data_IF_855826877281
#
_entry.id   IF_855826877281
#
_cell.length_a   1.000
_cell.length_b   1.000
_cell.length_c   1.000
_cell.angle_alpha   90.00
_cell.angle_beta   90.00
_cell.angle_gamma   90.00
#
_symmetry.space_group_name_H-M   'P 1'
#
loop_
_entity.id
_entity.type
_entity.pdbx_description
1 polymer ?
2 non-polymer ?
3 non-polymer ?
4 non-polymer ?
5 non-polymer ?
6 non-polymer ?
7 non-polymer ?
8 water ?
#
# COMPACT_ATOMS: atom_id res chain seq x y z
N UNK A 1 -15.24 0.96 13.50
CA UNK A 1 -15.68 0.13 14.64
C UNK A 1 -16.59 -0.97 14.12
N UNK A 2 -16.49 -2.13 14.78
CA UNK A 2 -17.29 -3.30 14.43
C UNK A 2 -18.80 -3.01 14.44
N UNK A 3 -19.51 -3.72 13.58
CA UNK A 3 -20.97 -3.84 13.63
C UNK A 3 -21.45 -4.52 14.92
N UNK A 4 -22.75 -4.40 15.19
CA UNK A 4 -23.42 -5.09 16.28
C UNK A 4 -23.53 -6.61 15.99
N UNK A 5 -24.27 -7.33 16.82
CA UNK A 5 -24.38 -8.81 16.78
C UNK A 5 -24.68 -9.39 15.40
N UNK A 6 -23.76 -10.22 14.89
CA UNK A 6 -23.87 -10.84 13.56
C UNK A 6 -24.18 -9.86 12.43
N UNK A 7 -23.90 -8.58 12.67
CA UNK A 7 -24.26 -7.51 11.74
C UNK A 7 -23.12 -7.28 10.77
N UNK A 8 -23.37 -6.41 9.79
CA UNK A 8 -22.45 -6.24 8.66
C UNK A 8 -21.84 -4.83 8.58
N UNK A 9 -20.56 -4.73 8.90
CA UNK A 9 -19.89 -3.44 8.80
C UNK A 9 -19.34 -3.33 7.40
N UNK A 10 -19.22 -2.12 6.88
CA UNK A 10 -18.44 -1.88 5.66
C UNK A 10 -17.02 -2.33 5.94
N UNK A 11 -16.43 -3.08 5.01
CA UNK A 11 -15.08 -3.61 5.21
C UNK A 11 -14.16 -2.97 4.18
N UNK A 12 -13.11 -2.34 4.68
CA UNK A 12 -12.16 -1.66 3.80
C UNK A 12 -10.76 -2.23 4.00
N UNK A 13 -10.15 -2.69 2.92
CA UNK A 13 -8.77 -3.11 2.91
C UNK A 13 -7.91 -1.93 2.47
N UNK A 14 -6.92 -1.60 3.29
CA UNK A 14 -6.01 -0.49 3.04
C UNK A 14 -4.64 -1.08 2.79
N UNK A 15 -4.09 -0.86 1.62
CA UNK A 15 -2.78 -1.28 1.29
C UNK A 15 -1.71 -0.60 2.12
N UNK A 16 -0.51 -1.16 2.22
CA UNK A 16 0.56 -0.57 3.04
C UNK A 16 1.55 0.18 2.18
N UNK A 17 2.40 -0.51 1.42
CA UNK A 17 3.38 0.21 0.58
C UNK A 17 2.67 1.06 -0.48
N UNK A 18 3.05 2.35 -0.50
CA UNK A 18 2.48 3.28 -1.48
C UNK A 18 1.16 3.86 -1.12
N UNK A 19 0.62 3.52 0.05
CA UNK A 19 -0.65 4.02 0.53
C UNK A 19 -0.51 4.52 1.98
N UNK A 20 0.03 3.67 2.88
CA UNK A 20 0.40 4.09 4.22
C UNK A 20 1.85 4.47 4.36
N UNK A 21 2.72 3.69 3.73
CA UNK A 21 4.17 3.80 3.85
C UNK A 21 4.80 4.25 2.56
N UNK A 22 5.73 5.21 2.65
CA UNK A 22 6.37 5.77 1.47
C UNK A 22 7.53 4.90 0.99
N UNK A 23 7.19 3.82 0.30
CA UNK A 23 8.17 2.88 -0.29
C UNK A 23 9.03 3.60 -1.37
N UNK A 24 8.39 4.32 -2.28
CA UNK A 24 9.15 4.93 -3.40
C UNK A 24 10.16 5.94 -2.89
N UNK A 25 9.75 6.82 -1.98
CA UNK A 25 10.68 7.82 -1.47
C UNK A 25 11.75 7.24 -0.58
N UNK A 26 11.38 6.24 0.24
CA UNK A 26 12.36 5.55 1.07
C UNK A 26 13.39 4.81 0.23
N UNK A 27 12.92 4.13 -0.82
CA UNK A 27 13.81 3.46 -1.71
C UNK A 27 14.79 4.43 -2.38
N UNK A 28 14.26 5.51 -2.95
CA UNK A 28 15.15 6.43 -3.69
C UNK A 28 16.20 7.00 -2.75
N UNK A 29 15.80 7.40 -1.56
CA UNK A 29 16.76 7.98 -0.63
C UNK A 29 17.87 6.99 -0.31
N UNK A 30 17.49 5.77 0.04
CA UNK A 30 18.50 4.81 0.43
C UNK A 30 19.31 4.31 -0.74
N UNK A 31 18.72 4.21 -1.91
CA UNK A 31 19.46 3.86 -3.12
C UNK A 31 20.57 4.89 -3.38
N UNK A 32 20.21 6.16 -3.34
CA UNK A 32 21.19 7.22 -3.67
C UNK A 32 22.28 7.25 -2.62
N UNK A 33 21.97 7.01 -1.36
CA UNK A 33 22.96 6.98 -0.30
C UNK A 33 23.92 5.82 -0.42
N UNK A 34 23.42 4.64 -0.76
CA UNK A 34 24.28 3.44 -0.90
C UNK A 34 25.06 3.41 -2.21
N UNK A 35 24.48 3.94 -3.27
CA UNK A 35 25.02 3.85 -4.62
C UNK A 35 25.12 5.24 -5.26
N UNK A 36 25.93 6.11 -4.65
CA UNK A 36 25.93 7.50 -5.09
C UNK A 36 26.52 7.75 -6.47
N UNK A 37 27.26 6.77 -7.00
CA UNK A 37 27.82 6.89 -8.35
C UNK A 37 26.96 6.22 -9.43
N UNK A 38 25.77 5.75 -9.07
CA UNK A 38 24.86 5.15 -10.05
C UNK A 38 23.76 6.15 -10.48
N UNK A 39 23.31 6.05 -11.72
CA UNK A 39 22.17 6.88 -12.02
C UNK A 39 20.95 6.35 -11.27
N UNK A 40 19.92 7.18 -11.20
CA UNK A 40 18.70 6.81 -10.47
C UNK A 40 17.51 7.38 -11.20
N UNK A 41 16.31 7.00 -10.77
CA UNK A 41 15.04 7.46 -11.35
C UNK A 41 14.35 8.41 -10.40
N UNK A 42 14.26 9.69 -10.74
CA UNK A 42 13.50 10.66 -9.97
C UNK A 42 12.05 10.16 -9.90
N UNK A 43 11.36 10.50 -8.81
CA UNK A 43 9.98 10.00 -8.62
C UNK A 43 9.06 10.43 -9.73
N UNK A 44 9.25 11.68 -10.19
CA UNK A 44 8.48 12.25 -11.30
C UNK A 44 8.60 11.36 -12.54
N UNK A 45 9.73 10.69 -12.67
CA UNK A 45 10.03 9.84 -13.86
C UNK A 45 9.73 8.36 -13.70
N UNK A 46 9.20 7.98 -12.54
CA UNK A 46 8.85 6.60 -12.31
C UNK A 46 7.69 6.19 -13.18
N UNK A 47 7.85 5.03 -13.81
CA UNK A 47 6.79 4.43 -14.62
C UNK A 47 6.77 2.92 -14.43
N UNK A 48 5.58 2.38 -14.20
CA UNK A 48 5.42 0.93 -14.01
C UNK A 48 5.59 0.58 -12.53
N UNK A 49 4.84 -0.40 -12.08
CA UNK A 49 4.77 -0.78 -10.69
C UNK A 49 6.13 -1.24 -10.18
N UNK A 50 6.86 -1.97 -11.01
CA UNK A 50 8.08 -2.65 -10.54
C UNK A 50 9.28 -1.75 -10.65
N UNK A 51 9.75 -1.24 -9.50
CA UNK A 51 10.92 -0.39 -9.48
C UNK A 51 12.13 -1.08 -10.13
N UNK A 52 12.34 -2.35 -9.79
CA UNK A 52 13.59 -3.00 -10.25
C UNK A 52 13.61 -3.12 -11.77
N UNK A 53 12.44 -3.25 -12.38
CA UNK A 53 12.39 -3.34 -13.87
C UNK A 53 12.80 -2.05 -14.53
N UNK A 54 12.34 -0.93 -14.01
CA UNK A 54 12.73 0.34 -14.58
C UNK A 54 14.22 0.58 -14.34
N UNK A 55 14.73 0.26 -13.16
CA UNK A 55 16.15 0.42 -12.86
C UNK A 55 16.99 -0.49 -13.77
N UNK A 56 16.49 -1.69 -14.02
CA UNK A 56 17.22 -2.66 -14.86
C UNK A 56 17.38 -2.21 -16.30
N UNK A 57 16.44 -1.38 -16.77
CA UNK A 57 16.54 -0.77 -18.10
C UNK A 57 17.49 0.40 -18.13
N UNK A 58 17.70 1.02 -16.98
CA UNK A 58 18.52 2.22 -16.88
C UNK A 58 20.00 1.89 -17.03
N UNK A 59 20.42 0.76 -16.47
CA UNK A 59 21.81 0.32 -16.57
C UNK A 59 21.93 -1.13 -16.12
N UNK A 60 22.71 -1.96 -16.84
CA UNK A 60 22.85 -3.36 -16.44
C UNK A 60 23.36 -3.55 -15.00
N UNK A 61 22.79 -4.54 -14.31
CA UNK A 61 23.08 -4.79 -12.88
C UNK A 61 22.33 -3.94 -11.84
N UNK A 62 21.65 -2.87 -12.29
CA UNK A 62 20.94 -1.96 -11.37
C UNK A 62 19.70 -2.58 -10.80
N UNK A 63 19.09 -3.52 -11.51
CA UNK A 63 17.97 -4.25 -10.91
C UNK A 63 18.41 -4.90 -9.59
N UNK A 64 19.57 -5.57 -9.60
CA UNK A 64 20.00 -6.30 -8.44
C UNK A 64 20.38 -5.34 -7.35
N UNK A 65 20.98 -4.22 -7.69
CA UNK A 65 21.29 -3.22 -6.72
C UNK A 65 20.00 -2.63 -6.10
N UNK A 66 19.00 -2.35 -6.91
CA UNK A 66 17.73 -1.87 -6.39
C UNK A 66 17.14 -2.86 -5.41
N UNK A 67 17.13 -4.14 -5.78
CA UNK A 67 16.57 -5.17 -4.92
C UNK A 67 17.26 -5.19 -3.57
N UNK A 68 18.59 -4.99 -3.57
CA UNK A 68 19.32 -5.06 -2.34
C UNK A 68 18.92 -3.96 -1.35
N UNK A 69 18.31 -2.89 -1.82
CA UNK A 69 17.82 -1.88 -0.88
C UNK A 69 16.64 -2.38 -0.05
N UNK A 70 15.63 -2.94 -0.72
CA UNK A 70 14.46 -3.40 0.06
C UNK A 70 14.64 -4.72 0.72
N UNK A 71 15.66 -5.47 0.36
CA UNK A 71 16.03 -6.68 1.13
C UNK A 71 16.86 -6.37 2.36
N UNK A 72 17.30 -5.15 2.53
CA UNK A 72 18.08 -4.80 3.69
C UNK A 72 17.28 -4.63 4.93
N UNK A 73 17.87 -5.00 6.05
CA UNK A 73 17.30 -4.76 7.37
C UNK A 73 16.96 -3.31 7.53
N UNK A 74 15.82 -3.06 8.16
CA UNK A 74 15.32 -1.75 8.47
C UNK A 74 14.73 -0.98 7.33
N UNK A 75 14.74 -1.52 6.13
CA UNK A 75 14.13 -0.79 5.02
C UNK A 75 12.66 -0.59 5.25
N UNK A 76 11.90 -1.65 5.53
CA UNK A 76 10.48 -1.48 5.76
C UNK A 76 10.21 -0.72 7.02
N UNK A 77 10.94 -1.01 8.08
CA UNK A 77 10.62 -0.38 9.35
C UNK A 77 10.76 1.14 9.29
N UNK A 78 11.79 1.59 8.57
CA UNK A 78 12.10 3.04 8.53
C UNK A 78 11.32 3.81 7.49
N UNK A 79 10.41 3.20 6.73
CA UNK A 79 9.61 3.98 5.81
C UNK A 79 8.80 5.02 6.53
N UNK A 80 8.75 6.20 5.95
CA UNK A 80 7.93 7.25 6.50
C UNK A 80 6.47 7.10 6.09
N UNK A 81 5.54 7.44 6.96
CA UNK A 81 4.15 7.44 6.54
C UNK A 81 3.89 8.50 5.47
N UNK A 82 2.96 8.20 4.59
CA UNK A 82 2.46 9.19 3.63
C UNK A 82 1.74 10.27 4.37
N UNK A 83 1.76 11.51 3.84
CA UNK A 83 0.98 12.54 4.50
C UNK A 83 -0.49 12.18 4.64
N UNK A 84 -1.00 12.37 5.85
CA UNK A 84 -2.39 12.13 6.13
C UNK A 84 -2.83 10.67 6.31
N UNK A 85 -1.91 9.74 6.05
CA UNK A 85 -2.29 8.32 6.04
C UNK A 85 -2.66 7.79 7.41
N UNK A 86 -1.83 8.08 8.38
CA UNK A 86 -2.06 7.56 9.73
C UNK A 86 -3.32 8.18 10.31
N UNK A 87 -3.50 9.49 10.11
CA UNK A 87 -4.63 10.20 10.62
C UNK A 87 -5.92 9.67 9.98
N UNK A 88 -5.88 9.49 8.65
CA UNK A 88 -7.05 8.99 7.92
C UNK A 88 -7.49 7.61 8.37
N UNK A 89 -6.52 6.70 8.45
CA UNK A 89 -6.85 5.34 8.84
C UNK A 89 -7.31 5.27 10.30
N UNK A 90 -6.75 6.03 11.20
CA UNK A 90 -7.26 6.18 12.59
C UNK A 90 -8.73 6.61 12.56
N UNK A 91 -8.99 7.65 11.78
CA UNK A 91 -10.36 8.16 11.71
C UNK A 91 -11.26 7.08 11.13
N UNK A 92 -10.86 6.46 10.01
CA UNK A 92 -11.68 5.49 9.35
C UNK A 92 -12.05 4.33 10.26
N UNK A 93 -11.06 3.86 11.03
CA UNK A 93 -11.27 2.75 11.95
C UNK A 93 -12.21 3.10 13.11
N UNK A 94 -12.33 4.39 13.43
CA UNK A 94 -13.25 4.87 14.48
C UNK A 94 -14.69 5.06 13.98
N UNK A 95 -14.93 4.97 12.69
CA UNK A 95 -16.29 5.23 12.12
C UNK A 95 -17.24 4.10 12.47
N UNK A 96 -18.52 4.45 12.66
CA UNK A 96 -19.48 3.40 12.88
C UNK A 96 -19.55 2.45 11.69
N UNK A 97 -19.84 1.18 11.97
CA UNK A 97 -20.12 0.20 10.90
C UNK A 97 -19.00 0.19 9.85
N UNK A 98 -17.75 0.20 10.34
CA UNK A 98 -16.57 0.27 9.44
C UNK A 98 -15.43 -0.54 10.01
N UNK A 99 -15.07 -1.60 9.30
CA UNK A 99 -13.95 -2.45 9.71
C UNK A 99 -12.80 -2.26 8.70
N UNK A 100 -11.65 -1.90 9.24
CA UNK A 100 -10.47 -1.58 8.44
C UNK A 100 -9.42 -2.66 8.65
N UNK A 101 -8.92 -3.22 7.55
CA UNK A 101 -7.79 -4.17 7.59
C UNK A 101 -6.66 -3.60 6.76
N UNK A 102 -5.43 -3.72 7.21
CA UNK A 102 -4.27 -3.39 6.40
C UNK A 102 -3.88 -4.64 5.67
N UNK A 103 -3.93 -4.63 4.34
CA UNK A 103 -3.73 -5.82 3.50
C UNK A 103 -2.52 -5.60 2.63
N UNK A 104 -1.44 -6.31 2.93
CA UNK A 104 -0.13 -6.02 2.39
C UNK A 104 0.56 -7.29 1.97
N UNK A 105 1.35 -7.17 0.89
CA UNK A 105 2.14 -8.29 0.38
C UNK A 105 3.56 -8.19 0.77
N UNK A 106 4.12 -9.19 1.44
CA UNK A 106 5.56 -9.20 1.71
C UNK A 106 6.36 -9.44 0.45
N UNK A 107 7.59 -8.98 0.43
CA UNK A 107 8.55 -9.38 -0.61
C UNK A 107 8.94 -10.82 -0.47
N UNK A 108 9.66 -11.33 -1.47
CA UNK A 108 9.99 -12.74 -1.46
C UNK A 108 10.97 -13.08 -0.34
N UNK A 109 11.95 -12.21 -0.11
CA UNK A 109 12.93 -12.42 0.98
C UNK A 109 12.27 -12.05 2.31
N UNK A 110 12.05 -13.04 3.17
CA UNK A 110 11.15 -12.89 4.34
C UNK A 110 11.87 -12.70 5.64
N UNK A 111 13.18 -12.52 5.63
CA UNK A 111 13.90 -12.38 6.89
C UNK A 111 13.44 -11.24 7.74
N UNK A 112 13.24 -10.07 7.11
CA UNK A 112 12.91 -8.83 7.80
C UNK A 112 11.52 -8.28 7.55
N UNK A 113 11.03 -8.47 6.34
CA UNK A 113 9.88 -7.71 5.87
C UNK A 113 8.60 -7.97 6.68
N UNK A 114 8.19 -9.23 6.88
CA UNK A 114 6.97 -9.44 7.69
C UNK A 114 7.10 -8.84 9.07
N UNK A 115 8.20 -9.14 9.76
CA UNK A 115 8.43 -8.59 11.10
C UNK A 115 8.34 -7.06 11.11
N UNK A 116 9.05 -6.42 10.19
CA UNK A 116 9.12 -4.98 10.17
C UNK A 116 7.77 -4.34 9.83
N UNK A 117 6.96 -5.00 9.01
CA UNK A 117 5.63 -4.50 8.73
C UNK A 117 4.80 -4.53 10.01
N UNK A 118 4.86 -5.62 10.79
CA UNK A 118 4.11 -5.64 12.06
C UNK A 118 4.61 -4.55 12.98
N UNK A 119 5.93 -4.43 13.07
CA UNK A 119 6.52 -3.39 13.92
C UNK A 119 6.14 -1.98 13.53
N UNK A 120 6.05 -1.75 12.21
CA UNK A 120 5.64 -0.41 11.69
C UNK A 120 4.21 -0.11 12.08
N UNK A 121 3.32 -1.09 11.90
CA UNK A 121 1.92 -0.94 12.31
C UNK A 121 1.79 -0.65 13.81
N UNK A 122 2.52 -1.40 14.61
CA UNK A 122 2.49 -1.14 16.06
C UNK A 122 2.93 0.29 16.36
N UNK A 123 4.01 0.73 15.71
CA UNK A 123 4.56 2.07 15.92
C UNK A 123 3.55 3.18 15.65
N UNK A 124 2.83 3.08 14.53
CA UNK A 124 1.97 4.20 14.08
C UNK A 124 0.53 4.04 14.50
N UNK A 125 0.06 2.82 14.77
CA UNK A 125 -1.34 2.56 15.10
C UNK A 125 -1.59 1.93 16.47
N UNK A 126 -0.53 1.45 17.11
CA UNK A 126 -0.60 0.86 18.42
C UNK A 126 -0.78 -0.64 18.41
N UNK A 127 -0.49 -1.29 19.53
CA UNK A 127 -0.60 -2.72 19.64
C UNK A 127 -1.93 -3.31 19.22
N UNK A 128 -3.04 -2.67 19.55
CA UNK A 128 -4.34 -3.28 19.26
C UNK A 128 -4.60 -3.35 17.74
N UNK A 129 -3.96 -2.51 16.95
CA UNK A 129 -4.19 -2.52 15.52
C UNK A 129 -3.51 -3.67 14.83
N UNK A 130 -2.64 -4.42 15.50
CA UNK A 130 -1.97 -5.57 14.89
C UNK A 130 -3.03 -6.61 14.50
N UNK A 131 -4.16 -6.65 15.21
CA UNK A 131 -5.29 -7.53 14.91
C UNK A 131 -5.84 -7.34 13.49
N UNK A 132 -5.54 -6.20 12.89
CA UNK A 132 -6.12 -5.78 11.60
C UNK A 132 -5.22 -6.06 10.43
N UNK A 133 -4.08 -6.69 10.64
CA UNK A 133 -3.12 -6.94 9.57
C UNK A 133 -3.44 -8.25 8.85
N UNK A 134 -3.45 -8.21 7.52
CA UNK A 134 -3.52 -9.40 6.68
C UNK A 134 -2.31 -9.36 5.74
N UNK A 135 -1.43 -10.33 5.86
CA UNK A 135 -0.25 -10.47 4.97
C UNK A 135 -0.55 -11.55 3.97
N UNK A 136 -0.53 -11.18 2.68
CA UNK A 136 -0.85 -12.10 1.62
C UNK A 136 -0.21 -11.65 0.31
N UNK A 137 0.20 -12.59 -0.52
CA UNK A 137 0.60 -12.25 -1.89
C UNK A 137 -0.60 -12.17 -2.80
N UNK A 138 -1.73 -12.71 -2.41
CA UNK A 138 -2.96 -12.73 -3.23
C UNK A 138 -4.06 -11.97 -2.45
N UNK A 139 -4.36 -10.76 -2.89
CA UNK A 139 -5.39 -9.96 -2.27
C UNK A 139 -6.80 -10.31 -2.75
N UNK A 140 -6.90 -11.03 -3.86
CA UNK A 140 -8.21 -11.37 -4.43
C UNK A 140 -8.94 -12.36 -3.55
N UNK A 141 -8.24 -13.12 -2.68
CA UNK A 141 -8.88 -14.06 -1.78
C UNK A 141 -9.26 -13.42 -0.44
N UNK A 142 -9.06 -12.11 -0.30
CA UNK A 142 -9.50 -11.40 0.89
C UNK A 142 -10.79 -10.68 0.47
N UNK A 143 -11.86 -10.90 1.22
CA UNK A 143 -13.17 -10.35 0.87
C UNK A 143 -13.37 -9.04 1.62
N UNK A 144 -13.93 -8.05 0.94
CA UNK A 144 -14.20 -6.74 1.48
C UNK A 144 -15.05 -5.97 0.48
N UNK A 145 -15.50 -4.79 0.91
CA UNK A 145 -16.21 -3.88 0.00
C UNK A 145 -15.27 -3.03 -0.86
N UNK A 146 -14.12 -2.68 -0.30
CA UNK A 146 -13.16 -1.78 -0.95
C UNK A 146 -11.73 -2.26 -0.70
N UNK A 147 -10.90 -2.04 -1.69
CA UNK A 147 -9.44 -2.24 -1.57
C UNK A 147 -8.81 -0.97 -2.11
N UNK A 148 -8.12 -0.23 -1.23
CA UNK A 148 -7.43 1.02 -1.60
C UNK A 148 -5.96 0.67 -1.77
N UNK A 149 -5.42 0.70 -2.97
CA UNK A 149 -4.12 0.06 -3.30
C UNK A 149 -3.55 0.77 -4.49
N UNK A 150 -2.26 1.06 -4.46
CA UNK A 150 -1.58 1.75 -5.57
C UNK A 150 -1.18 0.87 -6.76
N UNK A 151 -1.32 -0.45 -6.65
CA UNK A 151 -0.97 -1.32 -7.77
C UNK A 151 -2.11 -1.30 -8.79
N UNK A 152 -1.82 -1.07 -10.09
CA UNK A 152 -2.97 -0.98 -11.00
C UNK A 152 -3.68 -2.28 -11.26
N UNK A 153 -3.01 -3.37 -11.42
CA UNK A 153 -3.78 -4.53 -11.80
C UNK A 153 -3.48 -5.63 -10.75
N UNK A 154 -4.49 -5.86 -9.91
CA UNK A 154 -4.53 -6.73 -8.75
C UNK A 154 -5.29 -7.97 -9.10
N UNK A 155 -4.54 -9.05 -9.23
CA UNK A 155 -5.11 -10.30 -9.70
C UNK A 155 -4.63 -11.44 -8.82
N UNK A 156 -5.24 -12.60 -9.01
CA UNK A 156 -4.93 -13.73 -8.17
C UNK A 156 -5.90 -14.87 -8.42
N UNK A 157 -6.07 -15.72 -7.44
CA UNK A 157 -6.84 -16.96 -7.62
C UNK A 157 -8.33 -16.74 -7.71
N UNK A 158 -8.85 -15.62 -7.28
CA UNK A 158 -10.27 -15.33 -7.32
C UNK A 158 -10.54 -14.45 -8.51
N UNK A 159 -11.24 -14.98 -9.53
CA UNK A 159 -11.44 -14.16 -10.74
C UNK A 159 -12.41 -12.99 -10.55
N UNK A 160 -13.27 -13.08 -9.54
CA UNK A 160 -14.22 -12.02 -9.27
C UNK A 160 -14.16 -11.60 -7.81
N UNK A 161 -13.15 -10.76 -7.47
CA UNK A 161 -13.05 -10.33 -6.08
C UNK A 161 -14.28 -9.60 -5.61
N UNK A 162 -14.58 -9.66 -4.34
CA UNK A 162 -15.73 -8.96 -3.82
C UNK A 162 -15.53 -7.47 -3.69
N UNK A 163 -14.28 -7.04 -3.52
CA UNK A 163 -14.01 -5.63 -3.35
C UNK A 163 -14.02 -4.85 -4.65
N UNK A 164 -14.37 -3.57 -4.55
CA UNK A 164 -14.01 -2.59 -5.57
C UNK A 164 -12.57 -2.10 -5.28
N UNK A 165 -11.70 -2.18 -6.28
CA UNK A 165 -10.34 -1.61 -6.19
C UNK A 165 -10.35 -0.16 -6.55
N UNK A 166 -10.05 0.68 -5.57
CA UNK A 166 -9.83 2.11 -5.77
C UNK A 166 -8.32 2.33 -5.86
N UNK A 167 -7.86 2.88 -6.98
CA UNK A 167 -6.46 3.06 -7.18
C UNK A 167 -5.97 4.25 -6.41
N UNK A 168 -5.02 4.05 -5.51
CA UNK A 168 -4.38 5.13 -4.79
C UNK A 168 -3.24 5.68 -5.62
N UNK A 169 -3.25 7.02 -5.85
CA UNK A 169 -2.28 7.59 -6.75
C UNK A 169 -0.89 7.49 -6.14
N UNK A 170 0.06 7.14 -7.00
CA UNK A 170 1.49 7.11 -6.65
C UNK A 170 2.23 7.63 -7.86
N UNK A 171 3.51 7.92 -7.64
CA UNK A 171 4.28 8.45 -8.74
C UNK A 171 4.26 7.52 -9.97
N UNK A 172 4.33 6.21 -9.74
CA UNK A 172 4.38 5.25 -10.79
C UNK A 172 3.11 5.04 -11.54
N UNK A 173 1.97 5.52 -11.01
CA UNK A 173 0.70 5.28 -11.67
C UNK A 173 -0.08 6.55 -12.03
N UNK A 174 0.48 7.73 -11.76
CA UNK A 174 -0.31 8.94 -11.82
C UNK A 174 -0.76 9.33 -13.21
N UNK A 175 -0.07 8.84 -14.23
CA UNK A 175 -0.44 9.16 -15.63
C UNK A 175 -1.34 8.12 -16.26
N UNK A 176 -1.68 7.05 -15.54
CA UNK A 176 -2.42 5.94 -16.11
C UNK A 176 -3.86 6.24 -16.31
N UNK A 177 -4.32 5.99 -17.55
CA UNK A 177 -5.69 6.05 -17.83
C UNK A 177 -6.33 4.72 -17.44
N UNK A 178 -7.38 4.75 -16.64
CA UNK A 178 -8.08 3.54 -16.15
C UNK A 178 -9.36 3.28 -16.99
N UNK A 179 -9.77 2.04 -17.11
CA UNK A 179 -11.03 1.73 -17.77
C UNK A 179 -12.22 2.15 -16.87
N UNK A 180 -13.12 2.99 -17.40
CA UNK A 180 -14.34 3.24 -16.65
C UNK A 180 -14.98 1.88 -16.23
N UNK A 181 -15.56 1.79 -15.02
CA UNK A 181 -15.74 2.84 -14.06
C UNK A 181 -14.74 2.73 -12.92
N UNK A 182 -13.50 2.30 -13.21
CA UNK A 182 -12.45 2.36 -12.18
C UNK A 182 -12.23 3.77 -11.69
N UNK A 183 -11.99 3.88 -10.38
CA UNK A 183 -11.93 5.10 -9.60
C UNK A 183 -10.55 5.22 -8.93
N UNK A 184 -10.18 6.44 -8.55
CA UNK A 184 -8.94 6.79 -7.82
C UNK A 184 -9.23 7.45 -6.50
N UNK A 185 -8.31 7.28 -5.57
CA UNK A 185 -8.16 8.15 -4.41
C UNK A 185 -6.84 8.84 -4.64
N UNK A 186 -6.84 10.17 -4.77
CA UNK A 186 -5.65 10.81 -5.27
C UNK A 186 -4.54 10.97 -4.18
N UNK A 187 -4.94 11.03 -2.94
CA UNK A 187 -4.08 11.17 -1.78
C UNK A 187 -5.03 11.05 -0.56
N UNK A 188 -4.47 11.04 0.66
CA UNK A 188 -5.32 10.96 1.82
C UNK A 188 -6.04 12.28 2.09
N UNK A 189 -5.58 13.37 1.47
CA UNK A 189 -6.31 14.64 1.53
C UNK A 189 -7.56 14.62 0.71
N UNK A 190 -7.62 13.77 -0.30
CA UNK A 190 -8.79 13.58 -1.12
C UNK A 190 -9.93 12.97 -0.29
N UNK A 191 -11.12 12.92 -0.85
CA UNK A 191 -12.30 12.67 -0.04
C UNK A 191 -12.60 11.16 0.02
N UNK A 192 -11.86 10.52 0.93
CA UNK A 192 -12.00 9.06 1.12
C UNK A 192 -13.32 8.70 1.77
N UNK A 193 -13.84 9.61 2.62
CA UNK A 193 -15.15 9.30 3.22
C UNK A 193 -16.25 9.17 2.18
N UNK A 194 -16.22 10.00 1.14
CA UNK A 194 -17.22 9.88 0.10
C UNK A 194 -17.14 8.59 -0.66
N UNK A 195 -15.91 8.09 -0.82
CA UNK A 195 -15.75 6.80 -1.46
C UNK A 195 -16.34 5.69 -0.58
N UNK A 196 -16.00 5.70 0.69
CA UNK A 196 -16.61 4.71 1.60
C UNK A 196 -18.16 4.76 1.58
N UNK A 197 -18.66 5.97 1.68
CA UNK A 197 -20.11 6.18 1.80
C UNK A 197 -20.83 5.66 0.55
N UNK A 198 -20.21 5.77 -0.62
CA UNK A 198 -20.80 5.24 -1.84
C UNK A 198 -21.05 3.73 -1.82
N UNK A 199 -20.39 3.02 -0.91
CA UNK A 199 -20.51 1.56 -0.83
C UNK A 199 -21.39 1.12 0.30
N UNK A 200 -21.87 2.06 1.11
CA UNK A 200 -22.71 1.70 2.24
C UNK A 200 -24.15 1.45 1.80
N UNK A 201 -24.89 0.62 2.58
CA UNK A 201 -26.28 0.32 2.25
C UNK A 201 -27.13 1.59 2.20
#
# INVERSE_FOLDING_TARGET
>A
SNAASGGRALRVLVDMDGVLADFEGGFLRKFRARFPDQPFIALEDRRGFWVSEQYGRLRPGLSEKAISIWESKNFFFELEPLPGAVEAVKEMASLQNTDVFICTSPIKMFKYCPYEKYAWVEKYFGPDFLEQIVLTRDKTVVSADLLIDDRPDITGAEPTPSWEHVLFTACHNQHLQLQPPRRRLHSWADDWKAILDSKRP
#
